data_IF_344548798067
#
_entry.id   IF_344548798067
#
_cell.length_a   1.000
_cell.length_b   1.000
_cell.length_c   1.000
_cell.angle_alpha   90.00
_cell.angle_beta   90.00
_cell.angle_gamma   90.00
#
_symmetry.space_group_name_H-M   'P 1'
#
loop_
_entity.id
_entity.type
_entity.pdbx_description
1 polymer ?
#
# COMPACT_ATOMS: atom_id res chain seq x y z
N UNK A 1 49.63 20.63 -15.95
CA UNK A 1 49.43 22.13 -15.24
C UNK A 1 49.42 23.20 -17.21
N UNK A 2 48.86 24.24 -16.94
CA UNK A 2 48.63 25.06 -17.65
C UNK A 2 46.47 25.42 -17.71
N UNK A 3 46.02 25.95 -17.07
CA UNK A 3 46.39 27.72 -17.21
C UNK A 3 46.14 28.27 -18.16
N UNK A 4 45.41 29.22 -18.74
CA UNK A 4 45.08 30.51 -18.73
C UNK A 4 43.36 31.05 -19.56
N UNK A 5 42.23 31.10 -18.83
CA UNK A 5 42.04 32.92 -18.97
C UNK A 5 41.82 33.85 -20.23
N UNK A 6 40.55 34.49 -19.52
CA UNK A 6 40.09 35.19 -20.40
C UNK A 6 38.86 35.12 -21.48
N UNK A 7 37.53 35.32 -20.64
CA UNK A 7 36.42 36.49 -19.83
C UNK A 7 36.03 37.22 -20.88
N UNK A 8 34.99 37.47 -20.42
CA UNK A 8 33.99 39.21 -21.01
C UNK A 8 33.41 39.33 -22.84
N UNK A 9 32.19 39.24 -22.48
CA UNK A 9 30.89 39.63 -22.39
C UNK A 9 29.63 39.79 -22.75
N UNK A 10 28.97 39.77 -22.35
CA UNK A 10 27.16 40.11 -23.08
C UNK A 10 26.75 40.27 -21.66
N UNK A 11 26.09 41.82 -21.90
CA UNK A 11 25.26 42.76 -20.95
C UNK A 11 24.02 42.58 -20.99
N UNK A 12 22.94 42.88 -20.12
CA UNK A 12 21.69 42.88 -20.81
C UNK A 12 20.39 41.67 -19.82
N UNK A 13 20.37 42.91 -18.85
CA UNK A 13 18.82 43.24 -18.38
C UNK A 13 18.02 42.39 -17.74
N UNK A 14 18.14 42.09 -16.52
CA UNK A 14 16.60 41.77 -15.50
C UNK A 14 15.76 42.39 -15.53
N UNK A 15 14.76 42.70 -14.48
CA UNK A 15 14.15 41.31 -13.63
C UNK A 15 12.90 41.12 -14.47
N UNK A 16 12.21 39.61 -14.58
CA UNK A 16 10.76 39.49 -14.79
C UNK A 16 10.42 38.55 -13.52
N UNK A 17 9.66 39.35 -12.47
CA UNK A 17 9.51 38.28 -11.28
C UNK A 17 8.44 36.88 -11.70
N UNK A 18 8.69 35.55 -10.67
CA UNK A 18 7.87 34.59 -11.44
C UNK A 18 8.43 33.50 -10.27
N UNK A 19 8.25 34.21 -9.25
CA UNK A 19 8.08 33.11 -7.94
C UNK A 19 7.82 32.24 -7.71
N UNK A 20 8.19 31.00 -7.17
CA UNK A 20 7.56 29.99 -6.81
C UNK A 20 7.44 28.73 -8.00
N UNK A 21 8.26 28.06 -8.02
CA UNK A 21 8.93 26.88 -8.39
C UNK A 21 8.05 25.77 -7.14
N UNK A 22 6.69 26.04 -7.13
CA UNK A 22 6.15 24.81 -6.30
C UNK A 22 5.58 23.30 -7.42
N UNK A 23 6.45 22.31 -6.86
CA UNK A 23 6.49 21.21 -7.53
C UNK A 23 4.98 21.02 -7.87
N UNK A 24 5.27 19.90 -9.14
CA UNK A 24 4.11 18.97 -9.66
C UNK A 24 3.95 17.98 -8.87
N UNK A 25 4.89 17.93 -7.47
CA UNK A 25 4.43 16.98 -6.48
C UNK A 25 3.13 17.86 -5.76
N UNK A 26 1.89 17.80 -6.58
CA UNK A 26 0.50 17.28 -6.07
C UNK A 26 0.71 15.96 -5.57
N UNK A 27 1.19 14.97 -5.25
CA UNK A 27 0.92 13.80 -5.67
C UNK A 27 -0.67 13.79 -5.43
N UNK A 28 -1.38 13.52 -6.95
CA UNK A 28 -2.03 12.08 -7.08
C UNK A 28 -1.14 11.23 -6.02
N UNK A 29 -2.01 11.18 -4.95
CA UNK A 29 -1.99 10.16 -4.56
C UNK A 29 -2.56 9.13 -5.31
N UNK A 30 -1.92 8.38 -5.66
CA UNK A 30 -2.84 6.71 -6.80
C UNK A 30 -3.77 6.82 -5.97
N UNK A 31 -5.00 6.76 -6.42
CA UNK A 31 -6.55 6.89 -5.89
C UNK A 31 -5.89 4.69 -6.38
N UNK A 32 -5.64 4.65 -5.19
CA UNK A 32 -4.91 3.17 -5.30
C UNK A 32 -5.94 2.47 -5.13
N UNK A 33 -6.53 1.81 -6.22
CA UNK A 33 -7.15 0.63 -6.61
C UNK A 33 -6.59 -0.49 -5.73
N UNK A 34 -7.20 -0.26 -4.05
CA UNK A 34 -7.12 -1.33 -3.10
C UNK A 34 -8.26 -2.47 -3.40
N UNK A 35 -7.32 -3.77 -3.44
CA UNK A 35 -7.54 -4.91 -2.90
C UNK A 35 -8.28 -5.49 -2.00
N UNK A 36 -9.58 -5.75 -1.49
CA UNK A 36 -9.74 -6.30 -0.39
C UNK A 36 -9.43 -7.98 -0.97
N UNK A 37 -8.80 -8.42 0.47
CA UNK A 37 -8.80 -9.78 0.79
C UNK A 37 -9.56 -10.24 1.50
N UNK A 38 -10.38 -11.86 1.55
CA UNK A 38 -10.49 -12.66 2.44
C UNK A 38 -9.72 -14.18 3.04
N UNK A 39 -9.98 -13.86 4.44
CA UNK A 39 -8.85 -14.79 4.72
C UNK A 39 -9.43 -15.69 5.94
N UNK A 40 -9.31 -17.09 5.31
CA UNK A 40 -9.45 -18.08 7.13
C UNK A 40 -10.40 -19.31 5.81
N UNK A 41 -11.91 -19.84 6.71
CA UNK A 41 -12.21 -21.09 6.54
C UNK A 41 -13.13 -20.67 5.04
N UNK A 42 -12.59 -22.07 4.48
CA UNK A 42 -13.52 -21.69 2.79
C UNK A 42 -15.09 -21.62 2.78
N UNK A 43 -15.74 -22.47 4.18
CA UNK A 43 -17.06 -22.13 4.30
C UNK A 43 -17.61 -20.66 4.52
N UNK A 44 -16.68 -19.72 5.24
CA UNK A 44 -17.33 -18.61 5.46
C UNK A 44 -16.86 -17.39 4.33
N UNK A 45 -15.80 -17.73 3.11
CA UNK A 45 -15.44 -17.46 2.65
C UNK A 45 -16.14 -16.61 1.52
N UNK A 46 -16.73 -18.23 1.10
CA UNK A 46 -17.36 -18.61 -0.46
C UNK A 46 -18.17 -17.40 -1.22
N UNK A 47 -18.98 -16.50 0.23
CA UNK A 47 -19.68 -15.32 -0.11
C UNK A 47 -19.38 -14.09 -0.63
N UNK A 48 -18.01 -14.26 -0.33
CA UNK A 48 -16.76 -12.69 -0.41
C UNK A 48 -16.74 -12.64 -2.24
N UNK A 49 -16.69 -13.75 -2.62
CA UNK A 49 -16.14 -13.80 -3.90
C UNK A 49 -17.38 -12.82 -5.20
N UNK A 50 -18.24 -13.06 -4.47
CA UNK A 50 -19.40 -12.13 -4.98
C UNK A 50 -18.97 -10.70 -4.42
N UNK A 51 -18.13 -10.36 -4.15
CA UNK A 51 -18.05 -8.46 -3.53
C UNK A 51 -17.12 -8.26 -4.04
N UNK A 52 -16.19 -9.00 -4.97
CA UNK A 52 -14.98 -8.44 -5.49
C UNK A 52 -13.98 -9.15 -4.49
N UNK A 53 -13.77 -9.96 -3.30
CA UNK A 53 -12.82 -10.00 -3.01
C UNK A 53 -12.10 -11.15 -3.62
N UNK A 54 -10.58 -10.71 -2.94
CA UNK A 54 -9.97 -11.89 -3.33
C UNK A 54 -9.74 -12.81 -1.91
N UNK A 55 -10.28 -14.33 -2.46
CA UNK A 55 -10.00 -15.22 -1.30
C UNK A 55 -8.39 -15.59 -1.16
N UNK A 56 -8.12 -16.54 -0.12
CA UNK A 56 -6.95 -16.47 0.73
C UNK A 56 -7.84 -17.94 1.52
N UNK A 57 -8.05 -19.07 1.02
CA UNK A 57 -8.57 -20.33 2.06
C UNK A 57 -7.79 -21.15 2.80
N UNK A 58 -7.37 -20.63 4.07
CA UNK A 58 -6.94 -21.36 4.96
C UNK A 58 -7.43 -21.72 6.33
N UNK A 59 -7.72 -22.85 6.62
CA UNK A 59 -7.86 -23.74 7.91
C UNK A 59 -7.19 -23.75 9.09
N UNK A 60 -5.36 -24.12 8.57
CA UNK A 60 -5.12 -24.69 10.29
C UNK A 60 -3.59 -23.04 10.11
N UNK A 61 -3.17 -23.00 11.05
CA UNK A 61 -2.32 -21.86 11.41
C UNK A 61 -1.54 -21.45 10.50
N UNK A 62 -0.62 -22.97 10.63
CA UNK A 62 0.54 -22.69 9.10
C UNK A 62 -0.03 -22.09 8.05
N UNK A 63 -1.11 -22.46 7.49
CA UNK A 63 -1.82 -22.29 6.33
C UNK A 63 -2.01 -20.27 6.42
N UNK A 64 -2.67 -19.97 7.78
CA UNK A 64 -3.44 -18.48 7.59
C UNK A 64 -2.12 -17.80 7.86
N UNK A 65 -1.06 -17.92 8.58
CA UNK A 65 0.33 -16.85 8.87
C UNK A 65 0.85 -17.05 7.35
N UNK A 66 0.97 -18.46 6.73
CA UNK A 66 1.51 -18.05 5.38
C UNK A 66 1.17 -17.76 4.65
N UNK A 67 -0.55 -17.65 4.37
CA UNK A 67 -1.20 -16.48 3.77
C UNK A 67 -0.93 -15.01 4.05
N UNK A 68 -1.12 -15.05 5.30
CA UNK A 68 -0.63 -13.55 5.75
C UNK A 68 0.33 -12.70 5.26
N UNK A 69 1.21 -13.54 5.36
CA UNK A 69 2.90 -13.12 4.50
C UNK A 69 3.00 -13.06 3.55
N UNK A 70 2.21 -13.70 2.24
CA UNK A 70 2.46 -13.71 1.10
C UNK A 70 1.06 -12.87 0.30
N UNK A 71 0.55 -12.15 0.96
CA UNK A 71 -0.97 -10.83 0.99
C UNK A 71 0.19 -9.85 -0.37
N UNK A 72 -0.06 -9.48 -1.05
CA UNK A 72 0.45 -8.50 -2.28
C UNK A 72 0.44 -7.28 -1.54
N UNK A 73 1.15 -6.06 -1.69
CA UNK A 73 1.54 -5.11 -1.49
C UNK A 73 0.24 -4.11 -1.73
N UNK A 74 -0.92 -4.70 -2.81
CA UNK A 74 -1.75 -3.82 -3.29
C UNK A 74 -3.09 -4.37 -2.49
N UNK A 75 -3.35 -5.21 -1.44
CA UNK A 75 -4.32 -5.75 -0.51
C UNK A 75 -4.44 -4.37 0.47
N UNK A 76 -5.15 -3.91 0.56
CA UNK A 76 -5.57 -2.80 1.53
C UNK A 76 -6.42 -3.20 2.34
N UNK A 77 -7.25 -4.39 2.66
CA UNK A 77 -8.12 -4.91 3.72
C UNK A 77 -7.98 -5.78 3.74
N UNK A 78 -8.07 -6.75 4.30
CA UNK A 78 -8.51 -8.08 4.96
C UNK A 78 -9.68 -8.33 5.89
N UNK A 79 -10.65 -9.19 5.48
CA UNK A 79 -11.54 -9.54 6.18
C UNK A 79 -11.12 -11.21 6.28
N UNK A 80 -11.31 -11.26 8.08
CA UNK A 80 -10.71 -12.36 8.77
C UNK A 80 -11.96 -13.36 9.42
N UNK A 81 -11.96 -14.68 9.39
CA UNK A 81 -12.59 -15.48 10.03
C UNK A 81 -12.10 -15.44 11.27
N UNK A 82 -12.97 -15.40 12.51
CA UNK A 82 -12.61 -15.28 13.71
C UNK A 82 -11.53 -16.68 14.29
N UNK A 83 -11.42 -17.24 13.52
CA UNK A 83 -10.38 -18.35 14.16
C UNK A 83 -8.61 -17.99 13.70
N UNK A 84 -8.61 -17.07 12.12
CA UNK A 84 -7.67 -16.55 11.42
C UNK A 84 -7.38 -15.11 12.15
N UNK A 85 -8.33 -14.53 12.98
CA UNK A 85 -7.69 -13.42 14.04
C UNK A 85 -7.27 -13.65 14.68
N UNK A 86 -7.79 -14.92 15.52
CA UNK A 86 -6.92 -15.39 16.73
C UNK A 86 -5.54 -15.85 16.59
N UNK A 87 -5.29 -16.80 15.07
CA UNK A 87 -4.04 -16.80 15.17
C UNK A 87 -3.35 -15.91 14.68
N UNK A 88 -4.00 -14.83 14.24
CA UNK A 88 -2.80 -13.44 13.64
C UNK A 88 -3.07 -12.44 14.80
N UNK A 89 -3.53 -12.52 15.75
CA UNK A 89 -3.62 -11.58 16.95
C UNK A 89 -2.47 -10.90 17.19
N UNK A 90 -1.36 -10.93 17.06
CA UNK A 90 0.24 -10.26 17.18
C UNK A 90 0.51 -9.50 16.04
N UNK A 91 0.21 -10.14 14.77
CA UNK A 91 0.81 -9.39 13.81
C UNK A 91 -0.36 -8.58 13.13
N UNK A 92 -1.47 -8.42 13.44
CA UNK A 92 -2.57 -7.36 13.47
C UNK A 92 -2.14 -6.14 14.33
N UNK A 93 -1.50 -6.19 15.37
CA UNK A 93 -1.02 -5.04 16.12
C UNK A 93 -0.11 -3.97 15.70
N UNK A 94 0.33 -4.53 14.68
CA UNK A 94 1.55 -4.02 13.32
C UNK A 94 0.83 -2.70 12.40
N UNK A 95 1.65 -1.08 12.68
CA UNK A 95 0.75 -0.09 11.86
C UNK A 95 1.21 -0.83 10.42
N UNK A 96 2.06 -0.78 9.85
CA UNK A 96 2.44 -1.33 8.93
C UNK A 96 1.28 -2.30 8.08
N UNK A 97 0.87 -3.24 8.60
CA UNK A 97 -0.78 -4.30 8.48
C UNK A 97 -1.93 -3.58 7.35
N UNK A 98 -2.00 -4.25 6.59
CA UNK A 98 -3.57 -3.92 6.21
C UNK A 98 -4.58 -3.85 7.18
N UNK A 99 -5.44 -2.91 6.58
CA UNK A 99 -6.44 -2.41 7.16
C UNK A 99 -7.52 -4.31 7.64
N UNK A 100 -7.75 -4.44 9.12
CA UNK A 100 -8.65 -5.99 9.24
C UNK A 100 -9.73 -5.62 9.60
N UNK A 101 -10.51 -6.28 9.69
CA UNK A 101 -11.99 -6.57 10.01
C UNK A 101 -12.56 -8.08 10.07
N UNK A 102 -12.66 -8.21 11.41
CA UNK A 102 -13.12 -10.01 11.94
C UNK A 102 -14.70 -10.13 11.81
N UNK A 103 -15.15 -11.32 11.06
CA UNK A 103 -16.26 -11.62 11.23
C UNK A 103 -16.89 -11.86 12.51
N UNK A 104 -18.31 -11.50 12.29
CA UNK A 104 -18.82 -12.07 13.59
C UNK A 104 -19.19 -13.45 13.52
N UNK A 105 -19.13 -13.81 14.94
CA UNK A 105 -19.15 -15.65 15.27
C UNK A 105 -20.57 -15.92 14.85
#
# INVERSE_FOLDING_TARGET
MSSADVNEAETGSGPGGGTGGAGTDRGTGSNGTGTVAALGEPALLQGYRLAGAVLFPASSETEIRAAWSTLPDTVAAVVLTPAAAEVLAGDLADPSAPLTVVLPR
#
